data_IF_556198749671
#
_entry.id   IF_556198749671
#
_cell.length_a   1.000
_cell.length_b   1.000
_cell.length_c   1.000
_cell.angle_alpha   90.00
_cell.angle_beta   90.00
_cell.angle_gamma   90.00
#
_symmetry.space_group_name_H-M   'P 1'
#
loop_
_entity.id
_entity.type
_entity.pdbx_description
1 polymer ?
#
# COMPACT_ATOMS: atom_id res chain seq x y z
N UNK A 1 -13.14 2.30 15.57
CA UNK A 1 -13.89 2.98 14.15
C UNK A 1 -12.94 2.10 13.04
N UNK A 2 -13.55 1.65 12.03
CA UNK A 2 -13.56 1.00 10.99
C UNK A 2 -12.39 2.35 9.84
N UNK A 3 -11.98 2.47 9.34
CA UNK A 3 -11.45 4.11 8.14
C UNK A 3 -11.61 2.91 6.93
N UNK A 4 -13.04 3.76 6.40
CA UNK A 4 -13.02 3.71 4.83
C UNK A 4 -11.88 3.76 4.39
N UNK A 5 -11.07 2.88 3.79
CA UNK A 5 -9.84 3.49 2.67
C UNK A 5 -10.46 2.30 1.33
N UNK A 6 -10.51 3.48 0.49
CA UNK A 6 -10.96 3.70 -0.68
C UNK A 6 -9.29 3.23 -1.78
N UNK A 7 -8.84 2.28 -2.33
CA UNK A 7 -7.42 2.39 -3.22
C UNK A 7 -7.89 1.99 -4.77
N UNK A 8 -7.02 2.74 -4.98
CA UNK A 8 -7.13 2.22 -6.88
C UNK A 8 -6.41 0.69 -7.15
N UNK A 9 -6.56 0.01 -8.20
CA UNK A 9 -5.79 -0.66 -9.01
C UNK A 9 -4.25 -0.97 -8.28
N UNK A 10 -3.31 0.43 -9.17
CA UNK A 10 -2.40 0.63 -8.64
C UNK A 10 -1.90 0.68 -7.40
N UNK A 11 -2.42 1.33 -6.36
CA UNK A 11 -2.17 1.48 -4.76
C UNK A 11 -2.31 0.21 -4.53
N UNK A 12 -3.23 -0.87 -4.74
CA UNK A 12 -3.48 -2.49 -4.61
C UNK A 12 -2.10 -2.65 -4.99
N UNK A 13 -1.50 -2.56 -6.06
CA UNK A 13 -0.33 -3.09 -6.86
C UNK A 13 1.00 -2.87 -5.79
N UNK A 14 0.88 -1.35 -5.54
CA UNK A 14 2.55 -0.86 -4.54
C UNK A 14 2.17 -1.33 -3.21
N UNK A 15 0.77 -1.57 -2.52
CA UNK A 15 1.15 -2.02 -1.22
C UNK A 15 1.27 -3.82 -1.59
N UNK A 16 0.87 -4.27 -1.95
CA UNK A 16 1.25 -5.58 -2.64
C UNK A 16 2.63 -6.00 -2.42
N UNK A 17 3.21 -5.35 -3.54
CA UNK A 17 4.69 -4.98 -3.64
C UNK A 17 5.47 -4.57 -2.62
N UNK A 18 5.51 -3.85 -2.11
CA UNK A 18 6.17 -3.17 -0.43
C UNK A 18 6.02 -4.52 0.62
N UNK A 19 4.69 -4.98 0.96
CA UNK A 19 4.25 -5.85 1.50
C UNK A 19 3.82 -5.12 2.82
N UNK A 20 3.13 -5.37 3.96
CA UNK A 20 2.07 -5.08 4.83
C UNK A 20 2.77 -5.23 6.30
N UNK A 21 4.37 -5.66 6.09
CA UNK A 21 4.82 -5.94 7.00
C UNK A 21 5.94 -4.70 7.61
N UNK A 22 5.90 -3.82 7.29
CA UNK A 22 6.77 -2.39 7.51
C UNK A 22 8.14 -2.87 7.02
N UNK A 23 8.38 -3.88 6.60
CA UNK A 23 9.81 -4.10 6.13
C UNK A 23 10.36 -2.78 5.74
N UNK A 24 11.30 -1.92 5.00
CA UNK A 24 12.05 -1.22 4.52
C UNK A 24 12.03 -1.94 3.21
N UNK A 25 12.00 -1.38 1.90
CA UNK A 25 11.75 -1.60 0.43
C UNK A 25 12.38 -0.62 -0.05
N UNK A 26 13.39 -0.78 -0.92
CA UNK A 26 14.31 0.49 -1.66
C UNK A 26 13.56 0.78 -2.67
N UNK A 27 13.12 2.03 -3.37
CA UNK A 27 12.48 2.42 -4.08
C UNK A 27 13.00 1.83 -5.53
N UNK A 28 14.40 1.60 -5.85
CA UNK A 28 15.01 1.39 -6.94
C UNK A 28 14.37 -0.54 -7.18
N UNK A 29 14.45 -1.40 -6.51
CA UNK A 29 13.58 -2.48 -6.52
C UNK A 29 11.83 -2.21 -6.40
N UNK A 30 11.49 -0.96 -5.98
CA UNK A 30 10.07 -1.00 -6.47
C UNK A 30 9.61 -0.81 -7.74
N UNK A 31 10.85 0.27 -8.27
CA UNK A 31 10.01 0.69 -9.62
C UNK A 31 10.44 -0.79 -10.66
N UNK A 32 11.46 -1.53 -10.43
CA UNK A 32 11.53 -2.66 -11.00
C UNK A 32 10.40 -3.82 -10.98
N UNK A 33 9.46 -3.76 -9.66
CA UNK A 33 8.65 -4.61 -9.66
C UNK A 33 7.20 -4.25 -10.11
N UNK A 34 7.22 -2.74 -10.58
CA UNK A 34 6.21 -2.53 -11.08
C UNK A 34 6.52 -1.99 -12.89
N UNK A 35 7.14 -2.28 -13.08
CA UNK A 35 7.87 -2.19 -14.95
C UNK A 35 6.66 -1.52 -15.61
N UNK A 36 5.76 -2.63 -15.43
CA UNK A 36 4.18 -2.82 -16.44
C UNK A 36 3.40 -1.37 -16.34
N UNK A 37 3.89 -1.18 -15.46
CA UNK A 37 2.81 0.36 -15.15
C UNK A 37 3.35 1.36 -15.59
N UNK A 38 2.40 2.39 -16.09
CA UNK A 38 3.35 3.83 -16.72
C UNK A 38 3.46 4.61 -15.18
N UNK A 39 4.90 5.37 -15.81
CA UNK A 39 5.79 6.02 -14.66
C UNK A 39 4.77 7.34 -14.10
N UNK A 40 4.20 7.88 -14.60
CA UNK A 40 3.40 9.02 -14.18
C UNK A 40 2.73 8.25 -13.17
N UNK A 41 1.62 7.23 -13.72
CA UNK A 41 0.73 6.55 -12.73
C UNK A 41 1.16 6.05 -11.26
N UNK A 42 2.40 5.68 -11.59
CA UNK A 42 3.53 4.83 -10.76
C UNK A 42 3.31 5.64 -9.29
N UNK A 43 4.21 6.98 -10.27
CA UNK A 43 4.70 8.23 -9.14
C UNK A 43 3.58 8.97 -8.81
N UNK A 44 2.17 9.17 -8.97
CA UNK A 44 0.66 9.40 -8.33
C UNK A 44 0.23 8.89 -7.20
N UNK A 45 0.10 7.59 -7.75
CA UNK A 45 -0.07 6.53 -6.59
C UNK A 45 0.36 6.54 -5.44
N UNK A 46 1.77 6.73 -6.03
CA UNK A 46 2.63 6.25 -4.87
C UNK A 46 3.09 7.43 -3.70
N UNK A 47 2.76 8.82 -3.97
CA UNK A 47 2.96 9.55 -3.48
C UNK A 47 1.40 10.24 -2.90
N UNK A 48 0.41 9.76 -3.31
CA UNK A 48 -0.81 9.40 -2.72
C UNK A 48 -0.89 8.45 -1.73
N UNK A 49 -0.36 7.25 -1.59
CA UNK A 49 -0.25 6.48 -0.19
C UNK A 49 0.85 6.94 0.98
N UNK A 50 1.53 7.98 0.10
CA UNK A 50 2.70 8.64 0.88
C UNK A 50 1.92 9.86 1.94
N UNK A 51 0.83 10.66 1.13
CA UNK A 51 0.50 11.67 1.47
C UNK A 51 -0.74 11.27 2.72
N UNK A 52 -1.30 9.82 2.52
CA UNK A 52 -2.63 9.53 3.03
C UNK A 52 -1.85 8.57 4.52
N UNK A 53 -0.33 8.74 3.85
CA UNK A 53 0.07 8.20 5.34
C UNK A 53 0.27 6.53 5.96
N UNK A 54 -0.23 6.17 4.79
CA UNK A 54 -0.22 4.51 4.10
C UNK A 54 1.05 4.23 4.17
N UNK A 55 1.71 4.62 3.33
CA UNK A 55 2.72 4.47 3.03
C UNK A 55 4.01 5.62 3.45
N UNK A 56 5.33 5.30 4.36
CA UNK A 56 6.00 6.22 5.07
C UNK A 56 7.45 6.28 4.24
N UNK A 57 8.01 7.52 3.66
CA UNK A 57 9.19 7.47 3.28
C UNK A 57 10.66 7.81 4.24
N UNK A 58 11.56 7.52 3.64
CA UNK A 58 12.77 8.17 4.49
C UNK A 58 13.42 9.72 3.88
N UNK A 59 12.50 10.10 2.79
CA UNK A 59 12.63 11.10 2.22
C UNK A 59 11.68 12.02 2.48
N UNK A 60 12.02 13.51 2.50
CA UNK A 60 11.08 14.39 3.00
C UNK A 60 10.16 14.59 1.56
N UNK A 61 10.95 15.17 0.94
CA UNK A 61 10.11 14.98 -0.94
C UNK A 61 10.42 14.34 -1.51
N UNK A 62 8.95 13.39 -2.55
CA UNK A 62 9.40 12.52 -3.27
C UNK A 62 8.36 12.73 -4.67
N UNK A 63 8.99 13.91 -5.26
CA UNK A 63 8.43 14.01 -6.68
C UNK A 63 8.53 13.38 -8.38
N UNK A 64 9.96 12.90 -8.11
CA UNK A 64 10.69 12.53 -9.22
C UNK A 64 10.87 10.91 -9.49
N UNK A 65 10.64 10.30 -10.54
CA UNK A 65 11.81 9.12 -10.46
C UNK A 65 12.57 8.77 -9.73
N UNK A 66 13.90 9.74 -9.95
CA UNK A 66 15.17 9.77 -9.68
C UNK A 66 15.29 9.68 -7.93
N UNK A 67 13.71 10.52 -7.67
CA UNK A 67 13.37 10.82 -5.69
C UNK A 67 13.17 9.24 -5.61
N UNK A 68 12.19 8.63 -6.04
CA UNK A 68 11.46 7.20 -6.13
C UNK A 68 12.62 6.32 -5.95
N UNK A 69 13.62 6.12 -6.81
CA UNK A 69 14.69 5.34 -6.91
C UNK A 69 15.47 5.11 -5.54
N UNK A 70 15.94 6.14 -5.30
CA UNK A 70 17.21 6.96 -4.44
C UNK A 70 16.17 7.04 -2.59
N UNK A 71 15.17 6.37 -2.77
CA UNK A 71 14.15 6.11 -1.12
C UNK A 71 13.96 5.22 -0.69
N UNK A 72 13.81 5.04 0.47
CA UNK A 72 13.56 3.95 0.96
C UNK A 72 12.05 3.94 1.68
N UNK A 73 10.97 2.81 1.18
CA UNK A 73 9.99 3.02 1.72
C UNK A 73 9.58 1.80 2.69
N UNK A 74 8.06 1.82 3.17
CA UNK A 74 7.81 1.12 3.88
C UNK A 74 6.24 1.46 4.24
N UNK A 75 5.51 0.28 4.66
CA UNK A 75 4.27 0.44 4.88
C UNK A 75 3.86 0.88 6.57
N UNK A 76 2.87 1.82 6.21
CA UNK A 76 3.22 2.13 7.80
C UNK A 76 2.06 1.18 9.01
N UNK A 77 2.69 0.35 9.55
CA UNK A 77 2.36 -0.45 10.51
C UNK A 77 0.86 -0.17 11.77
N UNK A 78 0.79 1.39 11.71
CA UNK A 78 -0.65 1.33 12.12
C UNK A 78 -1.73 1.31 11.03
N UNK A 79 -1.53 1.58 9.85
CA UNK A 79 -2.69 1.25 9.25
C UNK A 79 -2.51 -0.29 8.43
N UNK A 80 -1.45 -1.09 8.86
CA UNK A 80 -1.31 -2.58 7.94
C UNK A 80 -2.75 -3.53 8.00
N UNK A 81 -3.86 -2.90 9.37
CA UNK A 81 -4.42 -3.71 9.56
C UNK A 81 -5.47 -3.60 8.42
N UNK A 82 -5.54 -2.20 8.19
CA UNK A 82 -6.88 -2.18 7.48
C UNK A 82 -6.96 -1.70 6.23
N UNK A 83 -5.37 -1.51 5.79
CA UNK A 83 -5.13 -1.69 4.55
C UNK A 83 -5.13 -3.05 3.97
N UNK A 84 -4.48 -4.63 4.89
CA UNK A 84 -5.08 -5.86 4.61
C UNK A 84 -6.52 -6.20 4.60
N UNK A 85 -7.21 -5.81 5.19
CA UNK A 85 -8.91 -5.98 4.81
C UNK A 85 -9.41 -5.14 3.59
N UNK A 86 -8.59 -4.24 3.35
CA UNK A 86 -8.88 -3.35 2.01
C UNK A 86 -8.54 -4.15 0.44
N UNK A 87 -7.28 -4.55 0.89
CA UNK A 87 -6.86 -5.50 -0.33
C UNK A 87 -7.52 -6.53 -0.28
N UNK A 88 -7.75 -7.33 -0.12
CA UNK A 88 -8.36 -8.58 0.53
C UNK A 88 -9.77 -8.80 1.13
N UNK A 89 -10.70 -7.79 0.43
CA UNK A 89 -11.77 -8.00 0.87
C UNK A 89 -12.80 -9.17 0.97
N UNK A 90 -12.74 -10.18 0.29
CA UNK A 90 -13.18 -11.72 0.32
C UNK A 90 -12.91 -12.11 1.60
N UNK A 91 -12.05 -11.58 2.26
CA UNK A 91 -11.77 -12.69 3.74
C UNK A 91 -12.28 -12.27 4.51
N UNK A 92 -13.31 -10.79 4.75
CA UNK A 92 -13.93 -10.80 6.03
C UNK A 92 -15.55 -11.47 5.84
N UNK A 93 -15.96 -11.68 4.55
CA UNK A 93 -17.34 -12.33 4.15
C UNK A 93 -17.21 -13.77 5.20
N UNK A 94 -15.79 -14.91 4.85
CA UNK A 94 -16.10 -15.71 6.09
C UNK A 94 -16.49 -15.66 7.13
N UNK A 95 -15.49 -14.60 7.84
CA UNK A 95 -15.58 -14.44 9.53
C UNK A 95 -16.87 -13.77 10.01
N UNK A 96 -17.62 -13.10 9.40
CA UNK A 96 -18.95 -12.92 9.42
C UNK A 96 -20.01 -13.71 9.71
N UNK A 97 -20.07 -14.85 8.54
CA UNK A 97 -20.65 -15.68 8.64
C UNK A 97 -20.52 -17.28 9.95
N UNK A 98 -19.74 -17.47 9.89
CA UNK A 98 -19.23 -18.50 10.97
C UNK A 98 -19.88 -17.86 11.91
N UNK A 99 -19.91 -16.57 12.48
CA UNK A 99 -20.52 -16.28 14.01
C UNK A 99 -22.12 -16.62 14.42
N UNK A 100 -22.64 -16.67 13.10
CA UNK A 100 -24.37 -16.31 13.66
C UNK A 100 -25.05 -17.42 13.34
N UNK A 101 -24.07 -19.05 13.40
CA UNK A 101 -25.10 -20.46 13.38
C UNK A 101 -24.19 -21.12 14.61
N UNK A 102 -24.90 -20.57 15.95
CA UNK A 102 -25.10 -21.32 17.05
C UNK A 102 -26.22 -20.93 17.80
N UNK A 103 -27.41 -21.14 17.75
CA UNK A 103 -28.86 -20.66 18.15
C UNK A 103 -29.62 -21.44 17.42
#
# INVERSE_FOLDING_TARGET
MQREINLSGGEITLLKTLGLSGTPFYGKLLVNHVADMEQAEFLDDLVGLVELGYVISDKVNVRTMEDVERAVFRVNSSYARDLKDAIQPGRRREKEQRRRRRG
#
